data_IF_713903079656
#
_entry.id   IF_713903079656
#
_cell.length_a   1.000
_cell.length_b   1.000
_cell.length_c   1.000
_cell.angle_alpha   90.00
_cell.angle_beta   90.00
_cell.angle_gamma   90.00
#
_symmetry.space_group_name_H-M   'P 1'
#
loop_
_entity.id
_entity.type
_entity.pdbx_description
1 polymer ?
#
# COMPACT_ATOMS: atom_id res chain seq x y z
N UNK A 1 -23.18 -2.41 -23.30
CA UNK A 1 -22.59 -2.87 -22.84
C UNK A 1 -23.03 -4.63 -21.96
N UNK A 2 -22.58 -5.73 -22.61
CA UNK A 2 -23.01 -6.83 -22.58
C UNK A 2 -22.74 -7.19 -20.40
N UNK A 3 -23.69 -7.34 -19.68
CA UNK A 3 -23.77 -8.41 -18.41
C UNK A 3 -22.78 -9.41 -18.39
N UNK A 4 -21.34 -9.44 -17.91
CA UNK A 4 -20.60 -10.47 -17.81
C UNK A 4 -21.33 -11.69 -16.38
N UNK A 5 -21.61 -11.14 -15.70
CA UNK A 5 -22.11 -11.98 -14.80
C UNK A 5 -23.96 -11.65 -14.40
N UNK A 6 -24.48 -12.51 -14.29
CA UNK A 6 -26.06 -12.30 -14.60
C UNK A 6 -26.40 -13.16 -13.73
N UNK A 7 -27.35 -13.05 -12.52
CA UNK A 7 -28.26 -13.67 -11.22
C UNK A 7 -26.53 -14.80 -10.75
N UNK A 8 -25.51 -14.51 -10.76
CA UNK A 8 -24.61 -15.25 -9.72
C UNK A 8 -24.65 -14.81 -8.21
N UNK A 9 -24.67 -16.05 -7.24
CA UNK A 9 -24.55 -16.37 -5.92
C UNK A 9 -23.29 -16.42 -5.66
N UNK A 10 -22.02 -15.38 -5.10
CA UNK A 10 -21.17 -16.35 -4.57
C UNK A 10 -21.10 -16.33 -2.93
N UNK A 11 -20.63 -17.20 -2.02
CA UNK A 11 -20.55 -17.33 -0.88
C UNK A 11 -19.33 -17.54 -0.24
N UNK A 12 -18.72 -16.95 0.38
CA UNK A 12 -17.43 -16.89 1.28
C UNK A 12 -17.29 -16.87 2.89
N UNK A 13 -16.49 -18.25 3.21
CA UNK A 13 -16.77 -18.52 4.48
C UNK A 13 -15.18 -18.53 5.27
N UNK A 14 -15.29 -18.02 6.04
CA UNK A 14 -14.12 -17.45 6.80
C UNK A 14 -13.29 -18.40 6.92
N UNK A 15 -11.91 -18.06 6.99
CA UNK A 15 -10.52 -18.84 6.92
C UNK A 15 -10.67 -19.90 5.66
N UNK A 16 -11.61 -19.97 4.90
CA UNK A 16 -11.32 -20.50 3.45
C UNK A 16 -10.67 -19.86 2.24
N UNK A 17 -10.48 -20.66 1.23
CA UNK A 17 -9.42 -20.46 -0.02
C UNK A 17 -10.05 -20.80 -0.72
N UNK A 18 -10.32 -19.87 -1.79
CA UNK A 18 -11.15 -20.27 -3.17
C UNK A 18 -10.53 -19.68 -4.60
N UNK A 19 -10.52 -20.16 -5.36
CA UNK A 19 -10.00 -20.88 -6.75
C UNK A 19 -10.80 -20.50 -7.65
N UNK A 20 -10.60 -19.12 -8.52
CA UNK A 20 -11.48 -18.64 -9.54
C UNK A 20 -11.21 -19.53 -10.97
N UNK A 21 -11.85 -20.38 -11.46
CA UNK A 21 -11.46 -21.36 -12.08
C UNK A 21 -12.27 -21.00 -13.71
N UNK A 22 -11.49 -20.94 -15.47
CA UNK A 22 -12.82 -20.84 -16.53
C UNK A 22 -11.54 -20.27 -17.41
N UNK A 23 -11.88 -20.76 -18.84
CA UNK A 23 -11.47 -20.11 -19.58
C UNK A 23 -10.78 -18.64 -19.71
N UNK A 24 -10.04 -18.08 -20.87
CA UNK A 24 -9.25 -16.64 -21.28
C UNK A 24 -10.49 -16.04 -21.35
N UNK A 25 -10.81 -14.59 -20.83
CA UNK A 25 -12.30 -13.98 -21.84
C UNK A 25 -13.41 -13.86 -20.89
N UNK A 26 -13.56 -14.87 -19.93
CA UNK A 26 -15.02 -15.57 -19.59
C UNK A 26 -15.14 -14.21 -18.24
N UNK A 27 -14.40 -13.57 -17.84
CA UNK A 27 -14.65 -12.28 -16.85
C UNK A 27 -13.87 -12.68 -15.71
N UNK A 28 -13.07 -13.36 -14.80
CA UNK A 28 -12.05 -13.57 -13.77
C UNK A 28 -11.76 -12.56 -13.48
N UNK A 29 -10.98 -11.41 -14.03
CA UNK A 29 -10.28 -10.66 -13.57
C UNK A 29 -11.49 -9.49 -13.46
N UNK A 30 -12.63 -9.53 -14.08
CA UNK A 30 -13.33 -8.45 -14.51
C UNK A 30 -14.08 -8.59 -12.86
N UNK A 31 -14.63 -9.78 -12.63
CA UNK A 31 -15.03 -10.38 -11.58
C UNK A 31 -14.55 -9.76 -9.93
N UNK A 32 -12.85 -10.66 -9.69
CA UNK A 32 -12.19 -9.93 -9.05
C UNK A 32 -11.93 -8.70 -8.69
N UNK A 33 -11.73 -7.95 -10.29
CA UNK A 33 -12.40 -6.04 -10.03
C UNK A 33 -13.27 -5.72 -9.13
N UNK A 34 -14.41 -6.15 -9.27
CA UNK A 34 -15.66 -5.68 -8.77
C UNK A 34 -15.92 -5.78 -7.26
N UNK A 35 -15.60 -7.35 -7.18
CA UNK A 35 -15.12 -7.30 -5.42
C UNK A 35 -14.11 -6.86 -4.72
N UNK A 36 -12.81 -5.77 -5.87
CA UNK A 36 -12.27 -5.55 -5.08
C UNK A 36 -12.47 -3.77 -5.23
N UNK A 37 -13.23 -3.24 -5.76
CA UNK A 37 -13.88 -2.19 -5.84
C UNK A 37 -14.83 -1.91 -4.79
N UNK A 38 -15.24 -3.26 -4.37
CA UNK A 38 -16.71 -3.38 -2.93
C UNK A 38 -18.25 -2.82 -4.38
N UNK A 39 -17.92 -2.59 -5.68
CA UNK A 39 -19.45 -2.45 -6.16
C UNK A 39 -20.25 -3.64 -6.54
N UNK A 40 -20.21 -4.48 -5.89
CA UNK A 40 -21.25 -5.41 -5.42
C UNK A 40 -22.42 -5.04 -4.16
N UNK A 41 -22.72 -4.61 -4.35
CA UNK A 41 -23.80 -3.56 -3.49
C UNK A 41 -25.57 -4.26 -3.87
N UNK A 42 -26.17 -4.26 -2.83
CA UNK A 42 -25.63 -4.12 -1.14
C UNK A 42 -25.39 -4.93 -0.05
N UNK A 43 -25.10 -6.68 -0.38
CA UNK A 43 -24.95 -7.08 0.35
C UNK A 43 -23.78 -7.29 0.87
N UNK A 44 -22.33 -6.84 0.24
CA UNK A 44 -20.93 -6.52 0.41
C UNK A 44 -20.95 -5.74 1.77
N UNK A 45 -21.09 -6.17 3.10
CA UNK A 45 -20.48 -5.87 4.47
C UNK A 45 -19.56 -4.81 4.11
N UNK A 46 -20.19 -3.47 4.97
CA UNK A 46 -19.24 -2.38 4.63
C UNK A 46 -17.70 -2.69 5.92
N UNK A 47 -18.01 -3.23 7.06
CA UNK A 47 -16.81 -3.66 7.71
C UNK A 47 -15.69 -4.81 7.32
N UNK A 48 -15.91 -5.17 6.52
CA UNK A 48 -14.90 -6.26 5.61
C UNK A 48 -13.60 -5.26 5.17
N UNK A 49 -12.80 -5.66 5.05
CA UNK A 49 -11.81 -4.95 4.28
C UNK A 49 -11.12 -5.98 3.33
N UNK A 50 -11.32 -5.70 1.62
CA UNK A 50 -10.50 -6.35 0.94
C UNK A 50 -9.18 -5.69 0.84
N UNK A 51 -8.20 -7.04 0.41
CA UNK A 51 -6.62 -6.53 -0.13
C UNK A 51 -6.91 -7.14 -1.33
N UNK A 52 -6.90 -6.24 -2.50
CA UNK A 52 -6.25 -6.72 -3.84
C UNK A 52 -4.65 -6.63 -4.35
N UNK A 53 -4.31 -7.67 -4.68
CA UNK A 53 -3.28 -7.86 -5.73
C UNK A 53 -2.88 -7.98 -6.83
N UNK A 54 -2.92 -6.92 -8.11
CA UNK A 54 -2.92 -6.79 -9.41
C UNK A 54 -2.28 -7.99 -9.78
N UNK A 55 -3.09 -8.65 -11.06
CA UNK A 55 -2.19 -9.77 -11.74
C UNK A 55 -0.94 -9.39 -12.29
N UNK A 56 -0.85 -8.34 -13.12
CA UNK A 56 0.51 -7.44 -13.99
C UNK A 56 1.60 -6.43 -12.62
N UNK A 57 2.45 -7.36 -11.77
CA UNK A 57 3.15 -6.08 -11.32
C UNK A 57 4.46 -6.10 -12.48
N UNK A 58 4.55 -4.90 -12.85
CA UNK A 58 5.92 -4.86 -13.57
C UNK A 58 6.82 -5.11 -13.05
N UNK A 59 7.59 -6.37 -12.59
CA UNK A 59 9.13 -6.21 -12.23
C UNK A 59 9.65 -6.16 -13.37
N UNK A 60 10.74 -4.79 -12.97
CA UNK A 60 11.79 -3.90 -13.52
C UNK A 60 12.83 -5.31 -13.86
N UNK A 61 12.88 -5.83 -14.98
CA UNK A 61 13.90 -6.64 -14.67
C UNK A 61 15.66 -6.00 -14.50
N UNK A 62 15.63 -4.92 -14.38
CA UNK A 62 17.07 -4.70 -13.35
C UNK A 62 17.51 -5.64 -12.29
N UNK A 63 18.53 -6.02 -12.25
CA UNK A 63 18.79 -6.74 -11.36
C UNK A 63 18.69 -6.30 -9.73
N UNK A 64 18.66 -4.49 -9.63
CA UNK A 64 18.66 -3.84 -8.66
C UNK A 64 16.88 -4.22 -8.09
N UNK A 65 16.60 -4.73 -8.45
CA UNK A 65 14.52 -4.48 -7.90
C UNK A 65 14.05 -5.64 -8.31
N UNK A 66 14.54 -6.94 -7.85
CA UNK A 66 13.58 -8.36 -7.57
C UNK A 66 13.44 -8.34 -5.87
N UNK A 67 11.72 -7.79 -5.97
CA UNK A 67 10.47 -7.43 -5.22
C UNK A 67 10.40 -9.21 -5.37
N UNK A 68 10.40 -9.51 -3.58
CA UNK A 68 9.97 -10.89 -3.57
C UNK A 68 8.19 -10.38 -3.43
N UNK A 69 7.65 -12.51 -3.87
CA UNK A 69 6.54 -12.17 -3.54
C UNK A 69 5.68 -11.36 -1.88
N UNK A 70 6.14 -11.68 -0.80
CA UNK A 70 5.76 -11.12 -0.03
C UNK A 70 5.75 -9.76 0.04
N UNK A 71 6.80 -9.27 -0.84
CA UNK A 71 7.37 -7.85 -0.83
C UNK A 71 6.35 -7.23 -1.58
N UNK A 72 5.56 -8.22 -2.58
CA UNK A 72 4.90 -7.33 -3.79
C UNK A 72 3.00 -7.37 -3.13
N UNK A 73 2.58 -8.46 -2.20
CA UNK A 73 1.31 -8.35 -1.54
C UNK A 73 1.84 -7.28 -0.30
N UNK A 74 2.59 -7.75 -0.02
CA UNK A 74 2.55 -5.71 1.03
C UNK A 74 2.23 -4.58 0.56
N UNK A 75 3.09 -4.78 -0.36
CA UNK A 75 3.05 -3.62 -1.64
C UNK A 75 1.62 -2.91 -1.77
N UNK A 76 0.86 -3.51 -2.15
CA UNK A 76 -0.71 -3.89 -2.41
C UNK A 76 -1.51 -3.12 -1.59
N UNK A 77 -0.93 -2.62 -0.03
CA UNK A 77 -1.86 -2.38 0.78
C UNK A 77 -1.32 -0.49 0.87
N UNK A 78 -2.36 0.25 0.02
CA UNK A 78 -2.40 2.12 -0.11
C UNK A 78 -2.16 2.40 1.12
N UNK A 79 -2.75 2.28 2.18
CA UNK A 79 -3.02 2.65 3.43
C UNK A 79 -1.61 2.44 4.76
N UNK A 80 -1.25 1.20 4.50
CA UNK A 80 -0.18 0.47 5.03
C UNK A 80 1.07 1.68 4.90
N UNK A 81 1.28 1.83 3.31
CA UNK A 81 2.42 2.78 2.88
C UNK A 81 2.18 4.00 2.88
N UNK A 82 1.05 4.49 2.92
CA UNK A 82 0.62 6.14 3.12
C UNK A 82 1.08 6.51 4.70
N UNK A 83 0.66 5.48 5.75
CA UNK A 83 1.65 5.71 6.80
C UNK A 83 2.59 5.64 7.01
N UNK A 84 3.02 4.54 6.55
CA UNK A 84 4.62 4.09 6.89
C UNK A 84 5.76 5.38 6.33
N UNK A 85 5.00 5.77 5.30
CA UNK A 85 5.53 6.78 4.03
C UNK A 85 5.20 8.14 4.98
N UNK A 86 4.43 8.30 6.12
CA UNK A 86 4.25 10.01 7.04
C UNK A 86 5.40 9.17 8.04
N UNK A 87 5.00 8.50 8.16
CA UNK A 87 6.19 8.06 9.97
C UNK A 87 7.54 8.64 9.06
N UNK A 88 8.11 7.86 8.58
CA UNK A 88 9.66 8.17 8.17
C UNK A 88 9.66 9.78 7.55
N UNK A 89 8.57 10.73 7.33
CA UNK A 89 9.12 12.04 6.55
C UNK A 89 8.92 12.25 7.94
N UNK A 90 7.87 12.14 9.32
CA UNK A 90 7.97 12.86 10.70
C UNK A 90 9.20 12.84 11.40
N UNK A 91 9.70 11.42 11.12
CA UNK A 91 11.18 11.19 11.95
C UNK A 91 12.28 11.96 11.39
N UNK A 92 12.13 12.06 9.87
CA UNK A 92 13.35 13.10 9.28
C UNK A 92 13.01 14.65 9.41
N UNK A 93 11.86 14.80 9.72
CA UNK A 93 12.03 16.56 10.61
C UNK A 93 12.53 16.64 11.98
N UNK A 94 11.86 15.53 12.62
CA UNK A 94 12.09 15.38 13.89
C UNK A 94 13.94 15.43 14.30
N UNK A 95 15.06 14.52 13.00
CA UNK A 95 15.96 14.13 13.47
C UNK A 95 17.17 15.81 12.99
N UNK A 96 16.19 16.66 12.04
CA UNK A 96 16.59 17.45 10.94
C UNK A 96 16.58 19.03 12.56
N UNK A 97 15.70 18.81 13.09
CA UNK A 97 15.22 20.22 14.03
C UNK A 97 16.17 19.70 15.40
N UNK A 98 16.55 18.49 15.81
CA UNK A 98 17.88 18.48 16.95
C UNK A 98 19.00 18.85 16.20
N UNK A 99 19.24 18.74 15.12
CA UNK A 99 20.90 19.21 14.49
C UNK A 99 20.67 20.63 14.76
N UNK A 100 19.88 21.39 14.59
CA UNK A 100 19.84 23.19 14.30
C UNK A 100 19.87 23.78 15.77
N UNK A 101 19.52 22.60 16.69
CA UNK A 101 19.70 23.40 18.00
C UNK A 101 21.06 23.15 18.44
N UNK A 102 21.84 22.47 17.93
CA UNK A 102 23.28 21.86 18.44
C UNK A 102 24.40 23.08 17.93
N UNK A 103 24.28 24.17 16.87
CA UNK A 103 24.74 24.55 16.26
C UNK A 103 25.38 25.91 16.78
N UNK A 104 24.09 26.62 17.71
CA UNK A 104 24.08 27.84 18.57
C UNK A 104 24.78 27.91 19.63
N UNK A 105 25.29 26.63 20.20
CA UNK A 105 25.51 26.99 22.02
C UNK A 105 27.37 26.81 21.58
N UNK A 106 27.80 27.13 20.65
CA UNK A 106 29.60 27.18 20.74
C UNK A 106 30.21 28.46 19.99
N UNK A 107 29.71 29.94 20.12
CA UNK A 107 30.00 30.84 19.36
C UNK A 107 29.96 32.42 20.24
N UNK A 108 30.37 31.76 21.39
CA UNK A 108 30.02 33.19 22.10
C UNK A 108 31.04 33.05 23.19
N UNK A 109 32.60 33.35 23.22
CA UNK A 109 33.29 33.75 24.33
C UNK A 109 34.79 33.30 24.09
N UNK A 110 34.94 34.42 23.15
CA UNK A 110 36.64 34.44 22.63
C UNK A 110 36.69 35.89 21.88
N UNK A 111 36.92 36.72 22.66
CA UNK A 111 37.30 38.47 22.57
C UNK A 111 37.02 39.34 22.84
N UNK A 112 37.49 39.58 24.67
CA UNK A 112 37.66 40.82 25.26
C UNK A 112 39.07 40.35 25.95
N UNK A 113 40.14 41.77 25.36
CA UNK A 113 41.19 42.16 25.51
C UNK A 113 40.74 43.63 25.54
N UNK A 114 40.62 44.60 26.24
CA UNK A 114 40.59 45.96 26.62
C UNK A 114 42.11 45.92 26.71
N UNK A 115 42.93 47.10 26.53
CA UNK A 115 44.43 47.79 26.77
C UNK A 115 45.73 47.06 26.89
#
# INVERSE_FOLDING_TARGET
GTSLLDHAELKFAHGRRYGLVGKNGIGKTTLLKAVASMEITPDFPKHHRILHVRQEVRMSNTEENEVSVLQTVLNSHVERNALLKQEKDLLQQLEIADTDDTTTATTSDVDKKDD
#
